data_IF_624287797538
#
_entry.id   IF_624287797538
#
_cell.length_a   1.000
_cell.length_b   1.000
_cell.length_c   1.000
_cell.angle_alpha   90.00
_cell.angle_beta   90.00
_cell.angle_gamma   90.00
#
_symmetry.space_group_name_H-M   'P 1'
#
loop_
_entity.id
_entity.type
_entity.pdbx_description
1 polymer ?
#
# COMPACT_ATOMS: atom_id res chain seq x y z
N UNK A 1 -23.83 -42.11 13.08
CA UNK A 1 -23.33 -40.87 12.70
C UNK A 1 -24.28 -39.85 12.40
N UNK A 2 -24.39 -38.49 12.62
CA UNK A 2 -25.55 -37.62 12.26
C UNK A 2 -25.23 -36.89 10.70
N UNK A 3 -26.27 -37.40 10.22
CA UNK A 3 -26.22 -36.84 8.75
C UNK A 3 -26.85 -35.72 8.59
N UNK A 4 -25.31 -35.07 8.50
CA UNK A 4 -25.36 -33.36 8.09
C UNK A 4 -26.01 -33.38 7.08
N UNK A 5 -27.01 -32.01 6.74
CA UNK A 5 -27.85 -31.66 5.17
C UNK A 5 -26.52 -30.42 4.87
N UNK A 6 -25.83 -30.89 4.82
CA UNK A 6 -25.22 -29.20 4.25
C UNK A 6 -25.22 -28.05 3.69
N UNK A 7 -26.66 -28.18 2.48
CA UNK A 7 -27.80 -27.40 2.41
C UNK A 7 -28.10 -26.62 3.16
N UNK A 8 -28.86 -27.12 4.11
CA UNK A 8 -29.35 -26.16 5.36
C UNK A 8 -28.13 -25.60 6.31
N UNK A 9 -27.07 -25.97 6.45
CA UNK A 9 -25.71 -25.37 7.01
C UNK A 9 -25.13 -24.23 5.95
N UNK A 10 -25.93 -24.38 4.40
CA UNK A 10 -24.80 -23.32 3.85
C UNK A 10 -25.84 -22.47 3.52
N UNK A 11 -27.04 -22.39 3.13
CA UNK A 11 -28.42 -21.52 3.54
C UNK A 11 -28.35 -20.05 3.89
N UNK A 12 -27.19 -19.97 4.88
CA UNK A 12 -27.32 -18.34 5.63
C UNK A 12 -26.00 -17.60 5.08
N UNK A 13 -25.23 -18.69 4.60
CA UNK A 13 -24.13 -17.95 4.34
C UNK A 13 -24.56 -17.67 1.97
N UNK A 14 -25.28 -18.33 1.74
CA UNK A 14 -26.25 -18.04 0.35
C UNK A 14 -26.40 -16.86 0.37
N UNK A 15 -27.22 -16.74 1.40
CA UNK A 15 -28.53 -15.52 1.50
C UNK A 15 -27.84 -14.51 1.40
N UNK A 16 -26.06 -14.60 2.05
CA UNK A 16 -25.32 -13.06 2.24
C UNK A 16 -24.66 -12.91 0.98
N UNK A 17 -24.10 -14.23 0.38
CA UNK A 17 -23.58 -14.06 -0.65
C UNK A 17 -23.37 -12.96 -2.27
N UNK A 18 -24.95 -12.27 -2.00
CA UNK A 18 -25.10 -10.92 -3.20
C UNK A 18 -24.39 -9.73 -1.72
N UNK A 19 -24.86 -9.73 -1.01
CA UNK A 19 -24.34 -8.57 0.21
C UNK A 19 -22.60 -8.30 0.25
N UNK A 20 -22.42 -9.71 0.25
CA UNK A 20 -20.71 -9.73 0.64
C UNK A 20 -20.05 -9.33 -0.87
N UNK A 21 -20.62 -9.77 -2.09
CA UNK A 21 -20.11 -9.35 -3.10
C UNK A 21 -20.10 -7.57 -3.42
N UNK A 22 -21.51 -7.37 -2.89
CA UNK A 22 -21.08 -5.71 -3.27
C UNK A 22 -20.87 -4.80 -2.52
N UNK A 23 -20.04 -5.88 -1.03
CA UNK A 23 -19.35 -4.77 -0.14
C UNK A 23 -17.48 -4.89 -0.77
N UNK A 24 -17.34 -6.27 -1.66
CA UNK A 24 -15.98 -5.89 -2.18
C UNK A 24 -16.07 -5.16 -3.16
N UNK A 25 -16.94 -4.93 -4.30
CA UNK A 25 -17.43 -4.13 -5.30
C UNK A 25 -17.06 -2.92 -5.00
N UNK A 26 -17.93 -2.38 -3.96
CA UNK A 26 -17.49 -0.88 -2.75
C UNK A 26 -15.67 -0.59 -2.07
N UNK A 27 -15.27 -1.96 -1.86
CA UNK A 27 -14.23 -1.76 -1.44
C UNK A 27 -13.01 -0.88 -2.87
N UNK A 28 -13.20 -2.45 -3.97
CA UNK A 28 -12.55 -2.03 -4.90
C UNK A 28 -12.62 -0.49 -5.42
N UNK A 29 -13.69 -0.14 -5.74
CA UNK A 29 -13.99 1.37 -6.07
C UNK A 29 -13.44 2.45 -5.07
N UNK A 30 -13.43 2.41 -4.17
CA UNK A 30 -13.06 3.14 -2.83
C UNK A 30 -11.31 3.45 -3.33
N UNK A 31 -10.88 1.88 -3.25
CA UNK A 31 -9.32 2.16 -3.99
C UNK A 31 -8.65 2.57 -5.15
N UNK A 32 -9.94 2.18 -6.15
CA UNK A 32 -9.23 2.93 -7.74
C UNK A 32 -9.89 4.82 -7.47
N UNK A 33 -10.59 5.46 -6.27
CA UNK A 33 -10.55 6.77 -5.78
C UNK A 33 -9.26 6.88 -5.25
N UNK A 34 -8.82 6.34 -4.63
CA UNK A 34 -7.77 6.45 -3.52
C UNK A 34 -6.02 6.93 -4.96
N UNK A 35 -6.26 6.00 -5.50
CA UNK A 35 -5.35 5.41 -6.19
C UNK A 35 -5.60 6.85 -7.80
N UNK A 36 -6.78 7.00 -8.17
CA UNK A 36 -6.95 8.52 -9.17
C UNK A 36 -6.52 10.08 -8.24
N UNK A 37 -7.09 9.92 -6.74
CA UNK A 37 -6.20 11.59 -6.36
C UNK A 37 -4.85 10.98 -6.23
N UNK A 38 -4.28 10.11 -5.44
CA UNK A 38 -2.92 10.25 -5.81
C UNK A 38 -1.90 10.42 -7.24
N UNK A 39 -2.68 9.95 -8.08
CA UNK A 39 -2.18 10.30 -10.00
C UNK A 39 -1.69 11.73 -9.96
N UNK A 40 -2.93 12.61 -9.75
CA UNK A 40 -3.36 13.97 -9.74
C UNK A 40 -2.00 14.66 -8.64
N UNK A 41 -1.86 14.01 -7.56
CA UNK A 41 -0.78 14.56 -6.87
C UNK A 41 0.60 14.65 -8.02
N UNK A 42 1.39 15.83 -8.19
CA UNK A 42 2.69 15.99 -8.29
C UNK A 42 4.07 15.41 -7.82
N UNK A 43 3.60 13.76 -7.82
CA UNK A 43 4.37 13.22 -6.58
C UNK A 43 6.19 12.87 -7.77
N UNK A 44 7.06 13.33 -6.82
CA UNK A 44 8.39 12.98 -7.81
C UNK A 44 8.91 12.00 -7.59
N UNK A 45 8.34 11.54 -7.05
CA UNK A 45 9.44 9.95 -6.12
C UNK A 45 8.11 8.97 -5.96
N UNK A 46 8.68 8.10 -5.29
CA UNK A 46 7.44 7.06 -4.45
C UNK A 46 7.39 7.48 -3.00
N UNK A 47 6.03 7.47 -2.77
CA UNK A 47 5.29 7.73 -1.61
C UNK A 47 5.60 6.40 -1.13
N UNK A 48 5.95 6.33 0.42
CA UNK A 48 6.18 5.16 1.04
C UNK A 48 5.72 5.71 2.52
N UNK A 49 4.57 5.20 3.04
CA UNK A 49 4.06 5.12 4.68
C UNK A 49 4.56 3.91 5.08
N UNK A 50 5.25 3.96 6.12
CA UNK A 50 5.86 2.79 7.06
C UNK A 50 4.35 2.20 7.94
N UNK A 51 3.76 0.91 7.92
CA UNK A 51 2.83 0.77 8.81
C UNK A 51 3.12 -0.46 9.88
N UNK A 52 4.17 -0.95 9.73
CA UNK A 52 4.71 -1.72 10.43
C UNK A 52 6.60 -1.74 10.12
N UNK A 53 6.94 -1.48 11.46
CA UNK A 53 8.47 -1.38 11.62
C UNK A 53 8.95 -2.12 13.13
N UNK A 54 10.38 -2.71 12.99
CA UNK A 54 10.65 -3.62 14.10
C UNK A 54 11.96 -2.73 14.46
N UNK A 55 11.21 -2.44 15.57
CA UNK A 55 12.00 -1.59 16.58
C UNK A 55 13.25 -1.35 16.84
N UNK A 56 13.94 -2.82 16.80
CA UNK A 56 15.37 -3.75 17.14
C UNK A 56 15.72 -3.49 15.67
N UNK A 57 15.63 -3.44 14.26
CA UNK A 57 15.74 -2.83 13.33
C UNK A 57 15.14 -2.27 12.06
N UNK A 58 14.88 -1.02 12.49
CA UNK A 58 14.14 0.07 11.69
C UNK A 58 13.58 -0.53 9.92
N UNK A 59 15.22 -1.33 9.56
CA UNK A 59 15.05 -1.11 8.30
C UNK A 59 14.11 -2.70 7.82
N UNK A 60 13.88 -3.21 9.00
CA UNK A 60 12.83 -4.22 8.29
C UNK A 60 11.09 -3.51 8.76
N UNK A 61 10.66 -2.83 7.62
CA UNK A 61 9.23 -2.42 7.65
C UNK A 61 8.76 -3.06 6.82
N UNK A 62 7.20 -2.67 7.35
CA UNK A 62 6.25 -3.24 6.10
C UNK A 62 5.96 -1.37 5.44
N UNK A 63 5.13 -0.86 4.38
CA UNK A 63 5.04 0.21 4.00
C UNK A 63 3.84 -0.05 2.74
N UNK A 64 3.01 0.80 3.19
CA UNK A 64 1.72 1.37 2.26
C UNK A 64 2.48 2.07 1.17
N UNK A 65 3.03 1.94 -0.14
CA UNK A 65 3.50 2.75 -1.28
C UNK A 65 2.33 2.74 -2.31
N UNK A 66 2.90 4.36 -2.94
CA UNK A 66 2.51 4.77 -4.34
C UNK A 66 3.58 4.53 -5.16
N UNK A 67 4.32 3.97 -6.26
CA UNK A 67 4.93 4.08 -6.50
C UNK A 67 5.54 3.52 -7.96
N UNK A 68 6.27 3.11 -8.62
CA UNK A 68 6.75 2.74 -10.42
C UNK A 68 6.52 1.56 -10.07
N UNK A 69 5.69 0.69 -10.84
CA UNK A 69 5.34 -0.61 -10.93
C UNK A 69 5.46 -1.27 -12.31
N UNK A 70 6.25 -1.91 -13.09
CA UNK A 70 6.05 -2.70 -14.43
C UNK A 70 5.64 -1.15 -15.11
N UNK A 71 6.56 0.04 -15.32
CA UNK A 71 6.32 1.16 -15.96
C UNK A 71 4.72 2.15 -15.48
N UNK A 72 3.97 1.74 -14.51
CA UNK A 72 2.84 2.63 -14.20
C UNK A 72 2.92 2.66 -12.69
N UNK A 73 2.78 3.80 -12.22
CA UNK A 73 1.93 4.08 -10.48
C UNK A 73 1.41 3.59 -10.13
N UNK A 74 1.49 2.72 -9.01
CA UNK A 74 0.64 1.76 -8.75
C UNK A 74 0.70 1.91 -6.72
N UNK A 75 -0.35 1.61 -6.35
CA UNK A 75 -0.41 1.09 -5.01
C UNK A 75 0.47 0.02 -4.57
N UNK A 76 1.07 -0.21 -3.71
CA UNK A 76 1.68 -1.23 -3.40
C UNK A 76 1.61 -1.99 -1.68
N UNK A 77 2.11 -3.06 -1.50
CA UNK A 77 2.29 -3.03 -0.02
C UNK A 77 3.98 -3.81 -0.48
N UNK A 78 4.88 -2.79 0.35
CA UNK A 78 6.30 -3.01 -0.22
C UNK A 78 6.97 -3.76 1.33
N UNK A 79 7.54 -5.04 1.54
CA UNK A 79 7.88 -5.81 2.75
C UNK A 79 9.91 -5.18 2.60
N UNK A 80 10.12 -4.30 3.50
CA UNK A 80 11.60 -4.53 3.29
C UNK A 80 12.02 -4.88 4.19
N UNK A 81 13.48 -6.13 4.17
CA UNK A 81 14.21 -6.54 4.96
C UNK A 81 15.73 -6.34 4.87
N UNK A 82 16.11 -6.43 6.12
CA UNK A 82 17.46 -6.60 5.78
C UNK A 82 17.99 -7.25 6.61
N UNK A 83 19.25 -8.35 5.98
CA UNK A 83 20.35 -9.13 6.93
C UNK A 83 21.43 -9.87 6.25
N UNK A 84 21.59 -10.87 6.80
CA UNK A 84 23.37 -11.29 6.53
C UNK A 84 23.26 -12.48 4.90
N UNK A 85 23.03 -11.88 4.04
CA UNK A 85 23.39 -12.92 2.93
C UNK A 85 24.75 -13.49 2.71
N UNK A 86 24.80 -14.39 1.31
CA UNK A 86 26.39 -14.71 1.77
C UNK A 86 27.47 -14.10 1.46
N UNK A 87 26.92 -12.72 0.78
CA UNK A 87 27.87 -11.66 0.22
C UNK A 87 28.38 -10.64 1.38
N UNK A 88 27.57 -10.65 2.61
CA UNK A 88 27.74 -9.70 3.44
C UNK A 88 26.05 -9.16 3.83
N UNK A 89 25.81 -8.18 4.52
CA UNK A 89 24.45 -7.14 4.41
C UNK A 89 23.82 -7.00 3.43
N UNK A 90 22.57 -7.37 3.37
CA UNK A 90 21.50 -7.24 1.88
C UNK A 90 20.34 -6.64 2.66
N UNK A 91 19.97 -5.72 1.51
CA UNK A 91 18.48 -5.14 1.82
C UNK A 91 17.77 -5.59 0.66
N UNK A 92 16.41 -6.56 0.97
CA UNK A 92 14.94 -7.25 0.10
C UNK A 92 14.20 -6.22 0.34
N UNK A 93 13.68 -6.04 -0.44
CA UNK A 93 12.17 -5.49 -0.99
C UNK A 93 11.05 -6.28 -1.87
N UNK A 94 10.43 -6.66 -1.09
CA UNK A 94 9.32 -7.26 -1.75
C UNK A 94 8.01 -6.84 -1.77
N UNK A 95 7.39 -6.64 -3.55
CA UNK A 95 6.66 -5.86 -3.54
C UNK A 95 5.39 -5.98 -4.19
N UNK A 96 4.19 -6.22 -3.77
CA UNK A 96 3.08 -6.64 -4.14
C UNK A 96 1.88 -5.42 -4.23
N UNK A 97 2.30 -5.44 -5.88
CA UNK A 97 0.72 -4.55 -6.21
C UNK A 97 -0.52 -4.54 -6.04
N UNK A 98 -1.24 -3.95 -5.79
CA UNK A 98 -2.90 -3.98 -5.34
C UNK A 98 -3.72 -4.95 -6.00
N UNK A 99 -3.42 -5.31 -7.41
CA UNK A 99 -4.06 -6.06 -8.09
C UNK A 99 -3.93 -7.57 -7.79
N UNK A 100 -2.87 -7.80 -6.83
CA UNK A 100 -2.51 -8.63 -6.28
C UNK A 100 -3.07 -9.06 -4.69
N UNK A 101 -3.35 -7.73 -3.91
CA UNK A 101 -3.89 -8.12 -2.58
C UNK A 101 -5.21 -9.09 -2.79
N UNK A 102 -5.09 -9.63 -1.34
CA UNK A 102 -5.93 -10.23 -1.09
C UNK A 102 -7.24 -9.37 -0.14
N UNK A 103 -8.42 -9.63 -0.21
CA UNK A 103 -9.34 -8.95 0.23
C UNK A 103 -9.04 -8.34 1.46
N UNK A 104 -9.02 -9.16 2.26
CA UNK A 104 -8.20 -8.60 3.95
C UNK A 104 -7.53 -7.95 3.57
N UNK A 105 -6.48 -7.91 3.07
CA UNK A 105 -5.19 -7.35 2.90
C UNK A 105 -5.93 -5.49 2.69
N UNK A 106 -6.45 -5.27 1.56
CA UNK A 106 -7.52 -4.38 1.19
C UNK A 106 -7.93 -3.73 2.06
N UNK A 107 -9.09 -4.38 2.71
CA UNK A 107 -9.60 -3.85 3.77
C UNK A 107 -8.59 -3.29 4.99
N UNK A 108 -7.14 -4.27 5.69
CA UNK A 108 -6.62 -3.87 6.26
C UNK A 108 -5.89 -2.07 5.96
N UNK A 109 -5.59 -2.35 4.80
CA UNK A 109 -4.92 -0.88 4.18
C UNK A 109 -5.09 -0.17 3.89
N UNK A 110 -7.04 0.40 4.36
CA UNK A 110 -7.78 1.33 4.14
C UNK A 110 -7.25 2.13 5.44
N UNK A 111 -6.89 1.49 6.64
CA UNK A 111 -6.80 2.66 7.82
C UNK A 111 -5.32 3.48 7.71
N UNK A 112 -4.49 3.19 6.97
CA UNK A 112 -3.53 3.72 6.56
C UNK A 112 -3.23 4.38 5.63
N UNK A 113 -4.47 4.86 4.44
CA UNK A 113 -4.54 5.65 3.65
C UNK A 113 -4.43 7.37 4.00
N UNK A 114 -4.71 7.95 4.82
CA UNK A 114 -4.78 9.19 5.85
C UNK A 114 -3.20 9.52 6.15
N UNK A 115 -2.62 8.54 6.24
CA UNK A 115 -1.08 8.91 6.41
C UNK A 115 -0.20 8.91 5.07
N UNK A 116 -0.78 7.91 4.10
CA UNK A 116 -0.34 7.70 3.03
C UNK A 116 -0.13 9.32 2.40
N UNK A 117 -1.46 9.50 2.39
CA UNK A 117 -1.81 10.94 1.88
C UNK A 117 -0.84 12.18 2.64
N UNK A 118 -0.73 12.29 3.62
CA UNK A 118 0.29 13.19 4.33
C UNK A 118 1.52 12.97 3.92
N UNK A 119 2.39 11.81 3.92
CA UNK A 119 3.42 11.34 3.13
C UNK A 119 3.85 12.12 1.86
N UNK A 120 2.54 11.93 0.65
CA UNK A 120 2.35 12.74 0.00
C UNK A 120 2.69 14.13 -0.31
N UNK A 121 1.87 14.75 0.52
CA UNK A 121 2.15 16.15 1.05
C UNK A 121 3.63 16.30 0.74
N UNK A 122 4.07 16.06 2.44
CA UNK A 122 5.39 15.87 2.97
C UNK A 122 6.50 15.84 2.12
N UNK A 123 6.26 14.78 1.48
CA UNK A 123 7.65 14.70 0.33
C UNK A 123 7.64 15.28 -0.70
N UNK A 124 6.22 15.94 -0.96
CA UNK A 124 6.35 16.89 -2.33
C UNK A 124 6.64 18.46 -1.79
N UNK A 125 6.03 18.85 -0.99
CA UNK A 125 6.45 19.75 0.02
C UNK A 125 8.67 19.67 0.45
N UNK A 126 9.07 18.83 0.71
CA UNK A 126 10.11 18.76 0.87
C UNK A 126 11.02 18.50 -0.58
N UNK A 127 10.44 18.54 -1.59
CA UNK A 127 11.11 18.21 -3.32
C UNK A 127 11.21 19.93 -3.79
N UNK A 128 9.87 20.75 -3.31
CA UNK A 128 9.56 21.72 -3.95
C UNK A 128 10.47 23.05 -2.80
N UNK A 129 10.92 22.39 -1.65
CA UNK A 129 11.81 23.29 -0.98
C UNK A 129 13.43 23.04 -1.55
N UNK A 130 13.99 21.98 -1.84
CA UNK A 130 15.06 21.06 -2.09
C UNK A 130 15.37 21.88 -3.47
N UNK A 131 14.46 22.20 -4.51
CA UNK A 131 14.77 22.55 -5.70
C UNK A 131 15.10 24.25 -5.19
N UNK A 132 14.00 24.48 -4.66
CA UNK A 132 14.52 26.46 -4.41
C UNK A 132 15.50 26.85 -4.02
N UNK A 133 16.13 25.59 -2.76
CA UNK A 133 17.40 25.83 -2.47
C UNK A 133 18.76 25.49 -3.31
N UNK A 134 18.91 24.48 -4.29
CA UNK A 134 19.66 24.31 -5.11
C UNK A 134 19.60 25.82 -6.31
N UNK A 135 18.33 26.35 -6.62
CA UNK A 135 18.53 27.41 -7.24
C UNK A 135 19.06 28.94 -6.73
N UNK A 136 19.18 28.82 -5.34
CA UNK A 136 19.75 29.88 -4.72
C UNK A 136 21.11 29.69 -4.87
N UNK A 137 21.53 28.50 -4.60
CA UNK A 137 23.17 28.25 -4.44
C UNK A 137 23.51 28.13 -5.50
N UNK A 138 23.25 28.52 -6.53
CA UNK A 138 23.66 28.35 -7.94
C UNK A 138 24.14 29.85 -8.47
N UNK A 139 23.12 30.38 -8.28
CA UNK A 139 23.24 32.24 -8.14
C UNK A 139 24.36 33.01 -7.03
N UNK A 140 25.03 32.35 -6.38
CA UNK A 140 25.62 32.78 -4.96
C UNK A 140 27.15 32.29 -5.28
#
# INVERSE_FOLDING_TARGET
>A
MADYDLRELSAPFEALRSDVKAAYQRLDSEWETIANQLRKLPIPCTVSYAFSEDECNPCNKDCLEFRKWKGSKRLCIAEYSAGNGPHGWEENCDVTPYDEWSTEQRLRMLRHVPALFQAAVKQTQDFVDQTKSLENSEES
#
